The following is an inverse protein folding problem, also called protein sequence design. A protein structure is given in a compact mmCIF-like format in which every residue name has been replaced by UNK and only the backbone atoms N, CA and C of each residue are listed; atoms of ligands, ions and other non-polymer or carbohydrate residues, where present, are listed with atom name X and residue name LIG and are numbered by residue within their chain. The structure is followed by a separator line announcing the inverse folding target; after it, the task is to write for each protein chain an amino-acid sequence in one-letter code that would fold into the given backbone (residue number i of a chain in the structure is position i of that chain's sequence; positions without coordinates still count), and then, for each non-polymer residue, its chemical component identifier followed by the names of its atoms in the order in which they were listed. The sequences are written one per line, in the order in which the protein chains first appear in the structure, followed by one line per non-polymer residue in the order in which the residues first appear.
data_IF_279946995641
#
_entry.id   IF_279946995641
#
_cell.length_a   1.000
_cell.length_b   1.000
_cell.length_c   1.000
_cell.angle_alpha   90.00
_cell.angle_beta   90.00
_cell.angle_gamma   90.00
#
_symmetry.space_group_name_H-M   'P 1'
#
loop_
_entity.id
_entity.type
_entity.pdbx_description
1 polymer ?
#
# COMPACT_ATOMS: atom_id res chain seq x y z
N UNK A 1 4.25 9.54 -25.18
CA UNK A 1 4.34 9.39 -23.77
C UNK A 1 2.52 8.74 -23.19
N UNK A 2 2.35 7.27 -23.14
CA UNK A 2 1.80 6.76 -22.47
C UNK A 2 1.57 7.55 -21.32
N UNK A 3 -0.26 7.94 -20.63
CA UNK A 3 -0.28 8.29 -19.51
C UNK A 3 -0.23 7.51 -18.38
N UNK A 4 0.17 7.47 -16.90
CA UNK A 4 -0.37 6.71 -16.11
C UNK A 4 -1.89 6.81 -16.14
N UNK A 5 -1.96 4.91 -15.96
CA UNK A 5 -3.27 4.60 -15.33
C UNK A 5 -2.75 3.48 -14.38
N UNK A 6 -3.67 3.40 -13.38
CA UNK A 6 -3.97 2.66 -12.16
C UNK A 6 -4.72 1.52 -13.00
N UNK A 7 -4.21 0.41 -12.50
CA UNK A 7 -4.90 -1.07 -12.93
C UNK A 7 -6.17 -1.21 -12.22
N UNK A 8 -7.03 -1.56 -13.07
CA UNK A 8 -8.64 -1.95 -13.27
C UNK A 8 -8.98 -2.51 -11.41
N UNK A 9 -8.30 -3.37 -10.95
CA UNK A 9 -8.39 -4.24 -9.73
C UNK A 9 -7.85 -3.15 -8.33
N UNK A 10 -6.53 -3.23 -8.72
CA UNK A 10 -5.88 -1.66 -7.70
C UNK A 10 -7.23 -0.46 -7.82
N UNK A 11 -7.81 -0.12 -8.77
CA UNK A 11 -8.69 1.02 -8.26
C UNK A 11 -9.84 0.76 -7.54
N UNK A 12 -10.50 -0.77 -8.21
CA UNK A 12 -11.81 -1.22 -7.39
C UNK A 12 -11.56 -1.74 -5.99
N UNK A 13 -10.37 -2.16 -5.49
CA UNK A 13 -9.94 -2.58 -4.40
C UNK A 13 -9.37 -1.85 -3.13
N UNK A 14 -9.01 -0.22 -3.79
CA UNK A 14 -8.60 0.33 -2.75
C UNK A 14 -9.26 2.09 -3.17
N UNK A 15 -8.88 2.23 -1.26
CA UNK A 15 -9.58 4.07 -1.63
C UNK A 15 -8.31 4.59 -1.80
N UNK A 16 -8.18 5.88 -2.69
CA UNK A 16 -7.24 6.82 -2.87
C UNK A 16 -6.60 7.37 -1.63
N UNK A 17 -5.59 7.94 -1.21
CA UNK A 17 -5.05 7.86 0.48
C UNK A 17 -4.29 9.51 -0.11
N UNK A 18 -3.17 9.28 -0.70
CA UNK A 18 -2.65 10.35 -1.67
C UNK A 18 -1.46 10.43 -2.93
N UNK A 19 -1.13 10.84 -3.17
CA UNK A 19 -0.41 11.40 -4.47
C UNK A 19 1.12 11.93 -3.79
N UNK A 20 2.27 10.98 -3.86
CA UNK A 20 3.52 11.61 -3.61
C UNK A 20 4.32 11.55 -4.69
N UNK A 21 5.74 11.99 -4.68
CA UNK A 21 6.64 12.40 -5.81
C UNK A 21 6.63 11.00 -6.83
N UNK A 22 6.56 10.03 -6.23
CA UNK A 22 6.41 8.98 -7.43
C UNK A 22 5.54 8.19 -7.40
N UNK A 23 4.74 7.79 -6.31
CA UNK A 23 3.56 7.07 -6.17
C UNK A 23 2.57 7.14 -5.75
N UNK A 24 1.55 7.18 -6.11
CA UNK A 24 -0.39 6.97 -6.07
C UNK A 24 -0.53 5.90 -4.40
N UNK A 25 -0.55 6.46 -3.57
CA UNK A 25 -0.54 5.88 -2.52
C UNK A 25 -2.22 5.54 -2.09
N UNK A 26 -2.46 4.19 -1.94
CA UNK A 26 -3.82 3.63 -1.70
C UNK A 26 -4.26 2.82 -0.58
N UNK A 27 -5.34 3.01 0.09
CA UNK A 27 -5.47 1.93 0.93
C UNK A 27 -6.25 0.67 0.53
N UNK A 28 -5.83 -0.58 0.51
CA UNK A 28 -6.66 -1.55 0.56
C UNK A 28 -7.63 -1.34 1.59
N UNK A 29 -9.02 -1.91 0.55
CA UNK A 29 -10.17 -1.84 1.42
C UNK A 29 -10.33 -3.35 2.27
N UNK A 30 -9.10 -3.96 2.90
CA UNK A 30 -9.45 -4.77 4.18
C UNK A 30 -9.20 -4.35 4.93
N UNK A 31 -10.54 -4.33 6.12
CA UNK A 31 -10.44 -3.83 7.29
C UNK A 31 -9.50 -4.65 8.56
N UNK A 32 -9.33 -6.04 8.19
CA UNK A 32 -8.34 -6.76 8.98
C UNK A 32 -7.39 -6.25 9.23
N UNK A 33 -6.93 -5.90 8.51
CA UNK A 33 -5.34 -5.29 8.94
C UNK A 33 -5.17 -3.73 8.16
N UNK A 34 -4.37 -2.48 9.02
CA UNK A 34 -4.22 -1.72 8.33
C UNK A 34 -2.99 -1.57 7.18
N UNK A 35 -3.19 -1.57 5.55
CA UNK A 35 -2.55 -1.71 4.46
C UNK A 35 -2.93 -0.71 3.37
N UNK A 36 -1.70 -0.27 3.55
CA UNK A 36 -1.84 0.61 1.89
C UNK A 36 -0.35 0.01 1.43
N UNK A 37 -0.83 0.69 -0.16
CA UNK A 37 -0.20 0.09 -1.07
C UNK A 37 0.57 1.27 -2.15
N UNK A 38 1.79 1.33 -2.51
CA UNK A 38 2.45 2.83 -3.21
C UNK A 38 2.52 1.89 -4.30
N UNK A 39 1.76 2.49 -5.30
CA UNK A 39 2.09 2.55 -7.09
C UNK A 39 2.67 3.38 -7.65
N UNK A 40 3.95 3.10 -7.91
CA UNK A 40 4.77 3.99 -8.88
C UNK A 40 4.31 4.58 -9.90
N UNK A 41 4.17 5.66 -10.01
CA UNK A 41 3.46 6.61 -11.45
C UNK A 41 4.55 6.60 -12.80
N UNK A 42 4.56 5.36 -13.45
CA UNK A 42 5.04 4.69 -14.51
C UNK A 42 4.43 3.91 -15.23
N UNK A 43 4.54 4.26 -16.34
CA UNK A 43 3.63 3.47 -17.15
C UNK A 43 4.00 1.99 -17.87
N UNK A 44 3.35 0.93 -17.60
CA UNK A 44 4.38 -0.46 -18.03
C UNK A 44 5.08 -1.29 -17.42
N UNK A 45 5.26 -1.18 -15.89
CA UNK A 45 6.11 -1.31 -14.99
C UNK A 45 6.35 -2.28 -14.48
N UNK A 46 6.22 -3.86 -14.04
CA UNK A 46 6.26 -4.60 -13.62
C UNK A 46 6.74 -5.39 -12.30
N UNK A 47 8.06 -5.06 -12.20
CA UNK A 47 9.11 -5.16 -10.99
C UNK A 47 9.82 -4.11 -10.68
N UNK A 48 10.61 -3.80 -9.56
CA UNK A 48 11.41 -2.96 -8.82
C UNK A 48 12.65 -2.68 -9.59
N UNK A 49 13.30 -3.65 -10.16
CA UNK A 49 14.27 -3.77 -11.81
C UNK A 49 13.97 -2.79 -12.72
N UNK A 50 12.85 -2.93 -12.85
CA UNK A 50 12.05 -1.70 -13.87
C UNK A 50 11.89 -0.26 -13.84
N UNK A 51 12.38 0.13 -12.95
CA UNK A 51 12.57 1.52 -12.37
C UNK A 51 13.84 1.76 -13.01
N UNK A 52 14.23 3.14 -13.12
CA UNK A 52 15.22 3.84 -13.26
C UNK A 52 15.56 3.99 -11.65
N UNK A 53 16.94 3.96 -11.57
CA UNK A 53 17.71 4.02 -10.58
C UNK A 53 17.21 5.17 -9.55
N UNK A 54 16.78 5.80 -10.20
CA UNK A 54 16.65 7.44 -9.41
C UNK A 54 15.10 6.88 -9.01
N UNK A 55 14.56 6.73 -9.76
CA UNK A 55 13.02 6.07 -9.16
C UNK A 55 12.82 4.78 -8.02
N UNK A 56 14.06 3.76 -8.25
CA UNK A 56 13.91 2.93 -7.06
C UNK A 56 14.38 3.89 -5.71
N UNK A 57 15.30 4.56 -5.74
CA UNK A 57 15.48 5.78 -4.71
C UNK A 57 14.55 6.10 -4.01
N UNK A 58 13.80 6.48 -4.86
CA UNK A 58 12.78 7.40 -4.42
C UNK A 58 11.26 6.12 -4.19
N UNK A 59 11.40 5.15 -4.53
CA UNK A 59 10.54 4.45 -3.90
C UNK A 59 10.98 3.65 -2.95
N UNK A 60 11.87 3.58 -2.59
CA UNK A 60 12.87 3.05 -1.27
C UNK A 60 12.53 3.93 -0.03
N UNK A 61 12.45 5.76 -0.03
CA UNK A 61 12.38 6.50 0.16
C UNK A 61 10.66 6.82 0.71
N UNK A 62 9.77 6.75 -0.04
CA UNK A 62 8.50 6.97 0.02
C UNK A 62 7.77 5.43 0.73
N UNK A 63 8.62 4.57 0.56
CA UNK A 63 8.22 2.83 1.60
C UNK A 63 8.69 3.51 3.07
N UNK A 64 9.09 4.18 3.11
CA UNK A 64 10.07 4.61 5.15
C UNK A 64 9.21 5.11 5.12
N UNK A 65 8.61 6.55 4.54
CA UNK A 65 7.50 7.12 5.16
C UNK A 65 6.08 6.65 5.57
N UNK A 66 6.02 6.54 4.70
CA UNK A 66 4.56 5.72 4.57
C UNK A 66 4.85 4.63 5.55
N UNK A 67 5.51 3.64 5.29
CA UNK A 67 5.78 2.84 6.47
C UNK A 67 6.20 3.48 8.54
N UNK A 68 6.62 4.59 8.53
CA UNK A 68 6.70 5.36 9.61
C UNK A 68 5.53 6.18 9.92
N UNK A 69 4.86 6.52 8.90
CA UNK A 69 3.54 7.46 9.14
C UNK A 69 2.41 6.34 9.98
N UNK A 70 2.35 5.07 9.05
CA UNK A 70 1.53 4.27 9.26
C UNK A 70 1.56 3.38 10.68
N UNK A 71 3.20 3.37 11.13
CA UNK A 71 3.56 2.71 12.46
C UNK A 71 2.61 3.45 13.25
N UNK A 72 3.05 5.07 12.85
CA UNK A 72 2.73 5.89 13.93
C UNK A 72 1.13 6.05 14.41
N UNK A 73 0.39 5.92 13.68
CA UNK A 73 -1.79 6.24 13.25
C UNK A 73 -2.05 4.35 14.18
N UNK A 74 -0.71 3.63 13.82
CA UNK A 74 -1.72 2.56 14.35
C UNK A 74 -1.12 1.77 15.73
N UNK A 75 0.07 2.62 16.09
CA UNK A 75 0.53 1.90 17.27
C UNK A 75 1.12 0.53 16.76
N UNK A 76 1.44 0.41 15.52
CA UNK A 76 1.52 -1.48 15.20
C UNK A 76 2.59 -1.87 15.98
N UNK A 77 2.91 -3.31 16.04
CA UNK A 77 4.03 -3.47 16.56
C UNK A 77 5.25 -4.11 15.22
N UNK A 78 4.88 -4.23 14.30
CA UNK A 78 5.58 -4.84 13.14
C UNK A 78 4.86 -4.15 11.44
N UNK A 79 5.86 -3.48 11.14
CA UNK A 79 5.56 -3.31 9.38
C UNK A 79 5.97 -4.70 8.76
N UNK A 80 4.85 -4.70 7.53
CA UNK A 80 5.42 -5.72 6.67
C UNK A 80 5.31 -4.75 5.43
N UNK A 81 6.43 -5.30 4.29
CA UNK A 81 6.35 -4.52 3.26
C UNK A 81 6.47 -5.74 2.14
N UNK A 82 6.60 -6.07 1.50
CA UNK A 82 6.31 -6.43 0.02
C UNK A 82 5.36 -5.98 -1.72
N UNK A 83 6.63 -6.46 -2.84
CA UNK A 83 5.99 -5.94 -3.75
C UNK A 83 6.13 -8.06 -4.45
N UNK A 84 5.08 -8.22 -4.80
CA UNK A 84 4.49 -9.61 -5.45
C UNK A 84 4.27 -9.12 -7.15
N UNK A 85 3.13 -8.58 -7.04
CA UNK A 85 2.79 -8.73 -8.64
C UNK A 85 2.37 -10.27 -8.84
N UNK A 86 1.98 -11.44 -8.38
CA UNK A 86 1.72 -12.23 -9.50
C UNK A 86 0.14 -12.24 -10.02
N UNK A 87 -0.77 -11.54 -8.59
CA UNK A 87 -2.46 -11.07 -9.73
C UNK A 87 -2.23 -10.14 -10.45
N UNK A 88 -2.13 -8.71 -9.94
CA UNK A 88 -1.89 -7.92 -10.77
C UNK A 88 -0.50 -7.33 -10.82
N UNK A 89 0.09 -7.35 -12.30
CA UNK A 89 1.12 -7.34 -12.54
C UNK A 89 1.93 -5.87 -13.02
N UNK A 90 0.43 -4.63 -12.86
CA UNK A 90 1.32 -3.21 -12.26
C UNK A 90 2.17 -3.40 -10.97
N UNK A 91 3.28 -2.78 -11.13
CA UNK A 91 4.13 -2.53 -9.83
C UNK A 91 3.67 -1.96 -9.07
N UNK A 92 3.41 -2.48 -7.62
CA UNK A 92 3.04 -2.16 -6.42
C UNK A 92 3.46 -2.49 -5.25
N UNK A 93 3.79 -1.75 -4.15
CA UNK A 93 4.29 -1.83 -2.99
C UNK A 93 3.57 -1.97 -1.92
N UNK A 94 3.22 -3.60 -1.01
CA UNK A 94 2.51 -3.18 0.10
C UNK A 94 3.29 -2.60 1.36
N UNK A 95 2.68 -1.47 2.12
CA UNK A 95 3.37 -1.51 3.61
C UNK A 95 2.05 -2.16 4.02
N UNK A 96 2.39 -2.70 5.45
CA UNK A 96 0.85 -3.27 6.11
C UNK A 96 1.70 -3.49 7.59
N UNK A 97 0.86 -2.43 8.75
CA UNK A 97 0.40 -3.03 10.17
C UNK A 97 0.42 -4.30 10.38
N UNK A 98 0.81 -4.77 11.12
CA UNK A 98 0.78 -6.14 11.80
C UNK A 98 1.02 -6.18 13.42
N UNK A 99 0.09 -6.90 13.97
CA UNK A 99 0.31 -7.35 15.43
C UNK A 99 0.18 -8.37 15.82
N UNK A 100 0.79 -9.04 16.93
CA UNK A 100 0.79 -10.28 17.57
C UNK A 100 -0.89 -10.45 17.55
N UNK A 101 -1.67 -12.02 17.25
CA UNK A 101 -2.68 -11.72 17.46
C UNK A 101 -3.98 -11.41 16.26
N UNK A 102 -3.29 -10.78 15.26
CA UNK A 102 -4.09 -9.96 14.08
C UNK A 102 -4.35 -11.10 13.35
N UNK A 103 -5.14 -11.13 12.48
CA UNK A 103 -5.57 -12.24 11.62
C UNK A 103 -4.16 -12.54 10.52
N UNK A 104 -4.21 -14.41 10.38
CA UNK A 104 -2.89 -15.02 9.68
C UNK A 104 -1.86 -14.66 10.53
N UNK A 105 -1.58 -14.09 11.47
CA UNK A 105 0.04 -14.06 12.18
C UNK A 105 0.19 -15.35 12.71
N UNK A 106 1.65 -15.43 13.04
CA UNK A 106 2.80 -14.95 12.24
C UNK A 106 3.07 -14.82 10.72
N UNK A 107 1.84 -15.71 10.07
CA UNK A 107 1.96 -15.48 8.51
C UNK A 107 1.59 -14.61 7.84
N UNK A 108 2.02 -14.65 6.22
CA UNK A 108 1.63 -13.76 5.34
C UNK A 108 -0.47 -13.00 5.53
N UNK A 109 -0.63 -11.62 5.44
CA UNK A 109 -1.83 -11.18 4.73
C UNK A 109 -2.29 -11.95 3.65
N UNK A 110 -1.21 -12.14 2.65
CA UNK A 110 -1.58 -12.52 1.49
C UNK A 110 -2.13 -13.55 0.92
N UNK A 111 -3.64 -13.80 0.48
CA UNK A 111 -4.17 -15.33 0.59
C UNK A 111 -4.79 -15.73 1.65
N UNK A 112 -4.47 -14.95 3.17
CA UNK A 112 -5.44 -15.33 4.25
C UNK A 112 -6.76 -14.75 4.01
N UNK A 113 -7.44 -16.26 4.44
CA UNK A 113 -9.13 -15.94 4.61
C UNK A 113 -9.73 -14.62 3.51
N UNK A 114 -10.95 -14.11 3.71
CA UNK A 114 -11.82 -13.56 3.09
C UNK A 114 -11.45 -12.32 3.37
N UNK A 115 -11.64 -11.14 2.83
CA UNK A 115 -11.55 -10.00 2.79
C UNK A 115 -13.05 -9.11 3.88
N UNK A 116 -12.34 -8.48 4.48
CA UNK A 116 -13.96 -7.24 4.89
C UNK A 116 -13.37 -6.06 4.56
N UNK A 117 -14.45 -5.82 4.21
CA UNK A 117 -14.41 -4.34 3.86
C UNK A 117 -14.63 -3.30 5.18
N UNK A 118 -14.25 -2.27 4.66
CA UNK A 118 -14.18 -1.30 5.72
C UNK A 118 -15.46 -0.28 5.52
N UNK A 119 -16.05 0.27 6.37
CA UNK A 119 -17.20 1.26 6.24
C UNK A 119 -16.23 2.30 6.07
N UNK A 120 -17.42 2.94 5.12
CA UNK A 120 -16.62 4.08 4.09
C UNK A 120 -16.43 5.21 5.33
N UNK A 121 -16.99 5.65 6.52
CA UNK A 121 -16.08 6.31 7.31
C UNK A 121 -14.92 6.12 8.57
N UNK A 122 -15.14 4.87 8.44
CA UNK A 122 -13.82 4.12 9.01
C UNK A 122 -12.77 4.41 8.19
N UNK A 123 -13.20 4.06 7.04
CA UNK A 123 -11.84 4.02 5.91
C UNK A 123 -11.23 5.60 5.54
N UNK A 124 -12.52 6.55 5.33
CA UNK A 124 -12.23 8.08 5.38
C UNK A 124 -11.28 8.26 6.42
N UNK A 125 -11.74 8.01 8.21
CA UNK A 125 -10.77 8.49 9.00
C UNK A 125 -9.52 8.25 9.18
N UNK A 126 -9.38 6.66 8.56
CA UNK A 126 -7.93 6.28 8.46
C UNK A 126 -7.62 6.98 7.74
N UNK A 127 -7.88 7.36 6.14
CA UNK A 127 -7.49 7.98 5.76
C UNK A 127 -6.74 9.23 5.85
N UNK A 128 -7.73 10.48 6.61
CA UNK A 128 -7.32 11.25 7.41
C UNK A 128 -5.92 10.96 8.04
N UNK A 129 -6.23 10.62 9.17
CA UNK A 129 -4.72 10.40 10.08
C UNK A 129 -3.61 10.08 9.24
N UNK A 130 -4.19 9.13 8.48
CA UNK A 130 -2.33 8.61 7.61
C UNK A 130 -2.14 9.68 6.80
N UNK A 131 -3.14 10.86 6.08
CA UNK A 131 -2.54 11.84 5.43
C UNK A 131 -1.48 13.15 6.47
N UNK A 132 -2.50 13.14 7.49
CA UNK A 132 -1.42 14.20 8.75
C UNK A 132 -0.25 13.64 9.29
N UNK A 133 -0.18 12.08 9.33
CA UNK A 133 1.08 11.71 9.56
C UNK A 133 2.05 11.42 8.71
N UNK A 134 2.24 12.00 7.20
CA UNK A 134 2.90 11.84 5.97
C UNK A 134 3.60 12.92 5.94
#
# INVERSE_FOLDING_TARGET
MEQFELDKRLSADTFSVAVLGLCELRLMNDRRWPWLILVPRRTGLAEIHDLTPLDQTLLTFEAGIVAQALKKVTDCQKINTGALGNIVRQLHLHVIARNEGDAGWPGPVWGHGAREAYDEKDAHKLIEHIRAAL
#
